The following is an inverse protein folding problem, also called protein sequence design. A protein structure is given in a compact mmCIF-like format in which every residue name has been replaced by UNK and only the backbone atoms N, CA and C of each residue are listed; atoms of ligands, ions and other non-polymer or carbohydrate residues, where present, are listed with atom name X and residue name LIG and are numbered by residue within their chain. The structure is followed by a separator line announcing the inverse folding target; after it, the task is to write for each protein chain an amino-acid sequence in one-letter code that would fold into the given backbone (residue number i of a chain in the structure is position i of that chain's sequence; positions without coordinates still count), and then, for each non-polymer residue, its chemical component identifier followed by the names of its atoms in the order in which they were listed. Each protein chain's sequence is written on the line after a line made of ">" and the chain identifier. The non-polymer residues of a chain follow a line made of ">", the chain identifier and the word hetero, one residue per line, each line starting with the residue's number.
data_IF_134722271390
#
_entry.id   IF_134722271390
#
_cell.length_a   1.000
_cell.length_b   1.000
_cell.length_c   1.000
_cell.angle_alpha   90.00
_cell.angle_beta   90.00
_cell.angle_gamma   90.00
#
_symmetry.space_group_name_H-M   'P 1'
#
loop_
_entity.id
_entity.type
_entity.pdbx_description
1 polymer ?
#
# COMPACT_ATOMS: atom_id res chain seq x y z
N UNK A 1 -22.97 -6.92 -4.02
CA UNK A 1 -21.95 -6.92 -4.78
C UNK A 1 -21.33 -8.62 -5.59
N UNK A 2 -20.83 -8.89 -6.66
CA UNK A 2 -20.52 -10.52 -7.51
C UNK A 2 -18.58 -10.05 -7.45
N UNK A 3 -18.42 -10.93 -7.09
CA UNK A 3 -16.88 -10.86 -7.55
C UNK A 3 -16.48 -11.74 -8.31
N UNK A 4 -15.72 -11.10 -9.47
CA UNK A 4 -15.38 -11.42 -10.87
C UNK A 4 -14.10 -11.76 -11.04
N UNK A 5 -13.41 -12.36 -12.18
CA UNK A 5 -12.51 -11.91 -12.89
C UNK A 5 -12.65 -11.47 -14.54
N UNK A 6 -12.06 -10.02 -14.89
CA UNK A 6 -12.08 -9.86 -15.87
C UNK A 6 -11.04 -8.93 -16.51
N UNK A 7 -10.53 -7.99 -17.68
CA UNK A 7 -9.93 -6.97 -17.65
C UNK A 7 -10.56 -5.98 -17.58
N UNK A 8 -9.83 -4.92 -16.67
CA UNK A 8 -10.78 -3.74 -16.41
C UNK A 8 -9.61 -2.38 -16.94
N UNK A 9 -9.62 -1.71 -17.69
CA UNK A 9 -9.02 -0.61 -18.27
C UNK A 9 -8.31 0.36 -17.36
N UNK A 10 -7.41 0.90 -17.56
CA UNK A 10 -6.68 1.90 -16.21
C UNK A 10 -7.77 3.08 -15.77
N UNK A 11 -8.33 3.76 -17.02
CA UNK A 11 -9.33 5.04 -16.17
C UNK A 11 -10.42 4.25 -15.63
N UNK A 12 -11.13 3.19 -16.08
CA UNK A 12 -12.10 2.35 -15.25
C UNK A 12 -11.80 1.91 -13.96
N UNK A 13 -10.53 1.85 -13.88
CA UNK A 13 -9.61 0.99 -12.56
C UNK A 13 -10.04 2.31 -11.29
N UNK A 14 -9.18 3.44 -11.85
CA UNK A 14 -8.81 4.59 -11.52
C UNK A 14 -10.35 5.22 -10.50
N UNK A 15 -11.39 5.27 -11.73
CA UNK A 15 -12.41 5.61 -11.21
C UNK A 15 -13.23 4.25 -10.32
N UNK A 16 -13.51 3.36 -10.44
CA UNK A 16 -13.88 2.93 -9.54
C UNK A 16 -13.45 2.51 -7.70
N UNK A 17 -11.88 2.69 -8.21
CA UNK A 17 -11.31 3.03 -6.96
C UNK A 17 -11.40 3.64 -6.52
N UNK A 18 -11.59 4.92 -6.44
CA UNK A 18 -11.49 6.53 -5.99
C UNK A 18 -12.74 6.60 -5.68
N UNK A 19 -14.24 5.70 -6.49
CA UNK A 19 -15.73 5.84 -5.70
C UNK A 19 -15.60 4.84 -4.70
N UNK A 20 -15.08 3.30 -4.38
CA UNK A 20 -15.10 2.98 -3.54
C UNK A 20 -14.72 2.98 -1.92
N UNK A 21 -13.40 3.74 -2.29
CA UNK A 21 -12.52 4.04 -1.28
C UNK A 21 -13.36 5.25 -0.37
N UNK A 22 -13.81 6.38 -1.18
CA UNK A 22 -14.61 7.18 -0.93
C UNK A 22 -15.84 6.73 -0.52
N UNK A 23 -16.63 5.86 -0.94
CA UNK A 23 -18.24 5.30 -0.22
C UNK A 23 -17.46 4.15 1.06
N UNK A 24 -16.65 3.59 1.24
CA UNK A 24 -16.28 2.64 2.15
C UNK A 24 -15.22 3.32 3.19
N UNK A 25 -14.96 4.91 3.28
CA UNK A 25 -14.47 5.40 4.30
C UNK A 25 -14.65 5.28 5.69
N UNK A 26 -16.13 5.73 5.72
CA UNK A 26 -16.79 5.32 7.19
C UNK A 26 -16.36 4.17 7.62
N UNK A 27 -16.82 3.41 6.76
CA UNK A 27 -16.86 1.50 7.31
C UNK A 27 -15.47 1.49 7.56
N UNK A 28 -14.64 1.39 6.81
CA UNK A 28 -13.48 1.30 6.83
C UNK A 28 -12.71 1.75 8.27
N UNK A 29 -12.91 2.83 8.89
CA UNK A 29 -12.01 3.69 9.71
C UNK A 29 -13.07 3.09 11.08
N UNK A 30 -14.28 2.61 10.82
CA UNK A 30 -15.12 1.89 11.93
C UNK A 30 -14.36 0.47 12.33
N UNK A 31 -14.32 -0.38 11.15
CA UNK A 31 -13.73 -1.07 11.65
C UNK A 31 -12.39 -1.82 12.03
N UNK A 32 -11.12 -1.11 11.28
CA UNK A 32 -9.88 -1.17 10.97
C UNK A 32 -9.10 0.04 12.11
N UNK A 33 -9.74 1.11 12.38
CA UNK A 33 -9.33 2.44 12.90
C UNK A 33 -8.66 1.95 14.10
N UNK A 34 -9.38 0.96 15.26
CA UNK A 34 -8.57 0.56 16.24
C UNK A 34 -7.62 -0.24 16.50
N UNK A 35 -7.24 -0.87 15.38
CA UNK A 35 -5.86 -1.44 14.84
C UNK A 35 -5.11 -0.67 14.59
N UNK A 36 -5.22 -0.37 13.15
CA UNK A 36 -3.97 0.93 12.73
C UNK A 36 -3.75 2.05 13.37
N UNK A 37 -4.53 2.36 14.74
CA UNK A 37 -4.71 3.41 15.45
C UNK A 37 -4.87 5.02 14.90
N UNK A 38 -3.90 6.12 15.43
CA UNK A 38 -4.25 7.22 15.33
C UNK A 38 -3.03 7.49 14.81
N UNK A 39 -1.98 7.59 15.86
CA UNK A 39 -0.52 7.88 15.25
C UNK A 39 0.16 6.17 15.35
N UNK A 40 0.43 5.61 14.54
CA UNK A 40 0.90 4.12 15.26
C UNK A 40 1.26 3.93 12.95
N UNK A 41 2.21 3.26 13.10
CA UNK A 41 2.19 3.23 11.52
C UNK A 41 2.69 1.17 11.63
N UNK A 42 1.78 0.83 11.06
CA UNK A 42 1.18 -1.02 10.97
C UNK A 42 1.65 -1.06 9.07
N UNK A 43 2.83 -1.85 8.84
CA UNK A 43 2.72 -2.20 7.47
C UNK A 43 1.70 -3.01 7.24
N UNK A 44 0.98 -3.97 8.26
CA UNK A 44 0.27 -4.84 7.60
C UNK A 44 -1.05 -5.74 8.09
N UNK A 45 -1.69 -6.75 8.14
CA UNK A 45 -2.90 -7.40 8.78
C UNK A 45 -1.74 -8.06 9.93
N UNK A 46 -0.82 -8.70 9.87
CA UNK A 46 0.23 -9.22 10.64
C UNK A 46 0.83 -8.20 11.90
N UNK A 47 0.46 -7.29 11.64
CA UNK A 47 0.95 -6.10 12.50
C UNK A 47 2.16 -5.73 12.66
N UNK A 48 2.80 -5.71 11.64
CA UNK A 48 4.40 -5.40 11.92
C UNK A 48 4.31 -4.01 11.90
N UNK A 49 5.14 -3.36 13.40
CA UNK A 49 4.86 -2.09 13.13
C UNK A 49 6.40 -1.25 12.88
N UNK A 50 5.94 -0.37 12.09
CA UNK A 50 7.44 0.36 11.65
C UNK A 50 8.46 0.67 12.92
N UNK A 51 7.95 1.28 13.93
CA UNK A 51 8.78 1.57 15.10
C UNK A 51 9.95 0.37 15.83
N UNK A 52 9.19 -1.19 15.22
CA UNK A 52 9.94 -2.48 15.67
C UNK A 52 10.50 -2.25 14.57
N UNK A 53 10.51 -2.63 12.71
CA UNK A 53 10.76 -3.47 11.93
C UNK A 53 11.85 -2.42 11.63
N UNK A 54 11.75 -0.82 11.50
CA UNK A 54 13.15 0.44 11.13
C UNK A 54 13.02 -0.39 9.73
N UNK A 55 11.79 -0.03 8.60
CA UNK A 55 12.40 -0.24 7.68
C UNK A 55 12.69 1.12 6.25
N UNK A 56 12.07 1.78 6.90
CA UNK A 56 12.43 3.43 6.66
C UNK A 56 13.52 3.47 6.90
N UNK A 57 14.25 3.11 8.29
CA UNK A 57 15.65 4.13 8.61
C UNK A 57 15.12 5.08 9.23
N UNK A 58 16.24 6.03 9.94
CA UNK A 58 16.08 7.24 10.28
C UNK A 58 15.34 8.00 9.63
N UNK A 59 14.28 8.18 10.24
CA UNK A 59 13.22 9.72 9.62
C UNK A 59 13.27 10.58 10.30
N UNK A 60 14.06 11.18 11.27
CA UNK A 60 14.28 12.60 11.70
C UNK A 60 14.71 13.62 10.80
N UNK A 61 13.86 14.31 10.44
CA UNK A 61 14.24 15.39 10.16
C UNK A 61 14.09 15.29 8.04
N UNK A 62 13.80 14.14 7.98
CA UNK A 62 13.64 13.46 6.43
C UNK A 62 12.50 14.15 5.83
N UNK A 63 12.11 14.53 4.71
CA UNK A 63 10.84 14.28 3.94
C UNK A 63 10.48 13.29 3.51
N UNK A 64 9.24 12.72 3.23
CA UNK A 64 8.37 11.49 3.41
C UNK A 64 7.36 11.73 2.50
N UNK A 65 7.32 11.10 1.41
CA UNK A 65 5.92 10.71 0.86
C UNK A 65 5.39 9.68 1.63
N UNK A 66 4.10 10.03 1.84
CA UNK A 66 3.09 8.62 2.04
C UNK A 66 2.24 8.02 0.49
N UNK A 67 2.32 7.46 0.46
CA UNK A 67 1.68 7.14 -1.05
C UNK A 67 0.08 6.16 -0.90
N UNK A 68 -1.27 6.69 -0.95
CA UNK A 68 -1.89 5.88 -0.25
C UNK A 68 -2.13 6.05 1.12
N UNK A 69 -2.02 7.57 1.33
CA UNK A 69 -1.99 7.97 3.18
C UNK A 69 -3.45 7.50 3.73
N UNK A 70 -4.51 7.11 2.99
CA UNK A 70 -5.91 6.44 3.83
C UNK A 70 -6.08 8.20 4.49
N UNK A 71 -6.15 7.64 6.16
CA UNK A 71 -6.77 8.72 7.18
C UNK A 71 -5.72 9.08 7.91
N UNK A 72 -4.04 8.66 7.48
CA UNK A 72 -2.97 9.24 7.72
C UNK A 72 -2.17 8.79 8.88
N UNK A 73 -2.78 7.55 9.52
CA UNK A 73 -1.93 7.00 10.71
C UNK A 73 -0.31 6.87 10.82
N UNK A 74 0.43 6.50 9.47
CA UNK A 74 1.69 6.38 9.50
C UNK A 74 1.95 7.24 9.42
N UNK A 75 1.48 8.59 8.27
CA UNK A 75 2.03 9.55 8.30
C UNK A 75 1.78 10.88 9.73
N UNK A 76 1.21 10.04 10.47
CA UNK A 76 1.27 11.40 11.89
C UNK A 76 2.18 10.35 12.92
N UNK A 77 2.75 9.14 12.46
CA UNK A 77 3.28 8.20 13.48
C UNK A 77 4.60 9.00 13.05
N UNK A 78 5.06 8.93 11.81
CA UNK A 78 6.68 9.66 10.75
C UNK A 78 6.57 10.93 11.52
N UNK A 79 5.08 11.92 11.53
CA UNK A 79 6.05 13.25 12.01
C UNK A 79 5.69 13.56 13.29
N UNK A 80 5.44 12.16 14.04
CA UNK A 80 5.68 12.09 16.01
C UNK A 80 7.30 11.77 15.83
N UNK A 81 7.96 10.94 15.06
CA UNK A 81 9.05 10.74 15.17
C UNK A 81 10.27 11.90 14.04
N UNK A 82 9.43 13.35 14.13
CA UNK A 82 10.36 14.28 13.70
C UNK A 82 10.65 14.30 11.97
N UNK A 83 9.85 13.46 11.60
CA UNK A 83 9.55 13.74 9.89
C UNK A 83 9.16 14.81 9.14
N UNK A 84 9.45 15.54 7.70
CA UNK A 84 8.22 16.08 7.36
C UNK A 84 7.76 15.50 6.26
N UNK A 85 6.16 15.01 6.62
CA UNK A 85 5.72 14.34 5.90
C UNK A 85 4.32 15.13 4.84
N UNK A 86 4.19 14.22 4.05
CA UNK A 86 3.07 14.68 2.94
C UNK A 86 2.55 13.51 2.43
N UNK A 87 1.00 13.35 2.88
CA UNK A 87 0.33 11.90 2.23
C UNK A 87 -0.41 12.50 1.33
N UNK A 88 -0.79 11.45 0.48
CA UNK A 88 -1.20 11.19 -0.58
C UNK A 88 -2.43 10.26 -0.98
N UNK A 89 -3.41 10.39 -1.08
CA UNK A 89 -4.70 9.89 -1.40
C UNK A 89 -5.66 10.08 -2.66
N UNK A 90 -6.44 9.22 -3.34
CA UNK A 90 -7.07 9.38 -4.13
C UNK A 90 -8.49 9.56 -3.76
N UNK A 91 -8.92 8.99 -2.61
CA UNK A 91 -10.30 9.18 -1.62
C UNK A 91 -10.19 10.59 -1.34
N UNK A 92 -11.24 11.48 -1.47
CA UNK A 92 -11.46 12.69 -0.81
C UNK A 92 -11.68 12.56 0.49
N UNK A 93 -12.62 11.44 1.03
CA UNK A 93 -13.16 10.91 2.08
C UNK A 93 -12.08 10.42 3.16
N UNK A 94 -11.46 9.79 2.83
CA UNK A 94 -10.17 9.03 3.42
C UNK A 94 -9.50 11.02 4.03
N UNK A 95 -9.23 11.42 3.37
CA UNK A 95 -8.31 12.60 3.30
C UNK A 95 -9.26 13.27 4.43
N UNK A 96 -10.45 13.24 4.23
CA UNK A 96 -11.29 14.20 5.60
C UNK A 96 -10.91 13.35 6.43
N UNK A 97 -11.07 12.05 6.89
CA UNK A 97 -10.80 11.41 8.11
C UNK A 97 -9.42 11.62 8.44
N UNK A 98 -8.18 11.79 7.76
CA UNK A 98 -6.96 12.27 8.22
C UNK A 98 -7.34 13.44 8.79
N UNK A 99 -7.85 15.04 8.52
CA UNK A 99 -7.80 16.09 9.35
C UNK A 99 -8.49 16.20 10.22
N UNK A 100 -9.92 14.96 10.58
CA UNK A 100 -10.41 14.94 11.81
C UNK A 100 -9.36 14.07 12.99
N UNK A 101 -9.03 13.36 12.68
CA UNK A 101 -7.70 12.96 13.48
C UNK A 101 -6.70 13.59 13.69
N UNK A 102 -6.22 14.65 12.81
CA UNK A 102 -5.19 15.52 13.08
C UNK A 102 -5.95 16.81 14.31
N UNK A 103 -7.13 17.16 14.26
CA UNK A 103 -7.41 17.66 15.24
C UNK A 103 -7.67 17.04 16.43
N UNK A 104 -7.85 15.46 16.36
CA UNK A 104 -8.15 14.88 17.79
C UNK A 104 -6.65 14.60 18.41
N UNK A 105 -5.68 14.39 17.40
CA UNK A 105 -4.29 14.00 17.92
C UNK A 105 -3.14 15.37 17.94
N UNK A 106 -4.00 16.41 17.67
CA UNK A 106 -3.04 17.62 17.34
C UNK A 106 -1.68 17.61 16.53
N UNK A 107 -1.79 16.58 16.02
CA UNK A 107 -0.42 15.88 14.60
C UNK A 107 -1.21 16.19 13.21
N UNK A 108 -1.14 17.38 13.15
CA UNK A 108 -1.19 17.98 11.58
C UNK A 108 -0.48 17.15 10.36
N UNK A 109 -1.21 16.48 9.69
CA UNK A 109 -0.68 15.79 8.03
C UNK A 109 -1.44 16.58 7.10
N UNK A 110 0.08 17.09 6.33
CA UNK A 110 -0.18 17.76 4.84
C UNK A 110 -0.66 16.92 4.20
N UNK A 111 -1.71 16.72 3.33
CA UNK A 111 -2.50 15.94 2.86
C UNK A 111 -2.38 16.46 1.02
N UNK A 112 -2.37 15.66 0.20
CA UNK A 112 -2.70 16.08 -1.04
C UNK A 112 -3.76 14.93 -1.91
N UNK A 113 -4.69 15.46 -2.31
CA UNK A 113 -5.69 14.27 -3.33
C UNK A 113 -5.16 14.06 -4.98
N UNK A 114 -4.48 13.20 -5.53
CA UNK A 114 -4.22 13.19 -6.26
C UNK A 114 -3.98 11.23 -6.81
N UNK A 115 -3.92 11.06 -7.94
CA UNK A 115 -3.40 9.96 -8.53
C UNK A 115 -1.83 9.26 -7.98
N UNK A 116 -2.00 8.09 -7.65
CA UNK A 116 -0.34 7.96 -7.72
C UNK A 116 0.30 7.61 -8.65
N UNK A 117 -0.12 7.20 -9.56
CA UNK A 117 0.47 7.28 -10.96
C UNK A 117 0.81 8.51 -11.77
N UNK A 118 0.45 9.37 -11.21
CA UNK A 118 1.01 10.99 -11.65
C UNK A 118 1.09 11.75 -10.47
N UNK A 119 2.31 11.90 -9.95
CA UNK A 119 2.54 12.48 -8.33
C UNK A 119 3.06 14.16 -9.11
N UNK A 120 2.03 14.99 -7.88
CA UNK A 120 1.90 16.34 -8.19
C UNK A 120 2.89 16.87 -7.84
N UNK A 121 4.11 16.47 -7.69
CA UNK A 121 5.97 16.66 -6.83
C UNK A 121 6.36 17.04 -8.14
N UNK A 122 7.48 17.93 -7.62
CA UNK A 122 9.16 18.34 -8.35
C UNK A 122 9.70 17.51 -8.43
N UNK A 123 10.86 16.77 -9.45
CA UNK A 123 11.82 15.59 -9.20
C UNK A 123 12.69 16.01 -7.82
N UNK A 124 13.10 14.57 -7.14
CA UNK A 124 14.08 14.63 -5.95
C UNK A 124 13.52 15.51 -5.02
N UNK A 125 12.35 15.50 -4.55
CA UNK A 125 11.70 16.33 -3.60
C UNK A 125 11.31 15.95 -1.87
N UNK A 126 11.63 14.53 -2.22
CA UNK A 126 11.61 13.66 -0.89
C UNK A 126 12.77 12.62 -0.50
N UNK A 127 13.21 12.45 0.47
CA UNK A 127 13.82 11.35 1.11
C UNK A 127 13.87 10.26 0.85
N UNK A 128 12.64 9.97 1.45
CA UNK A 128 12.01 8.72 1.74
C UNK A 128 10.28 8.35 1.22
N UNK A 129 10.11 7.63 0.50
CA UNK A 129 8.67 7.31 0.05
C UNK A 129 8.17 6.16 0.75
N UNK A 130 6.99 6.25 1.32
CA UNK A 130 6.40 4.65 1.72
C UNK A 130 4.83 4.51 1.08
N UNK A 131 4.34 2.95 0.99
CA UNK A 131 3.47 3.02 0.92
C UNK A 131 2.57 1.61 2.05
N UNK A 132 1.63 1.63 2.79
CA UNK A 132 0.88 0.65 3.52
C UNK A 132 -0.03 0.59 3.19
N UNK A 133 -0.45 -1.03 2.56
CA UNK A 133 -1.44 -1.16 1.35
C UNK A 133 -1.70 -0.48 0.92
N UNK A 134 -1.64 1.19 -0.18
CA UNK A 134 -2.21 1.69 -0.40
C UNK A 134 -1.81 1.53 -1.92
N UNK A 135 -1.74 2.51 -2.69
CA UNK A 135 -2.16 2.86 -4.01
C UNK A 135 -1.82 1.38 -4.92
N UNK A 136 -0.78 0.47 -4.53
CA UNK A 136 -0.32 -0.07 -5.42
C UNK A 136 -1.04 -1.29 -6.23
N UNK A 137 -1.84 -2.35 -5.07
CA UNK A 137 -2.39 -3.04 -5.43
C UNK A 137 -3.67 -2.66 -6.72
N UNK A 138 -3.96 -1.57 -6.47
CA UNK A 138 -5.54 -1.01 -6.91
C UNK A 138 -5.33 0.25 -8.50
N UNK A 139 -3.88 -0.10 -8.67
CA UNK A 139 -3.60 0.49 -9.91
C UNK A 139 -3.88 -0.13 -11.07
N UNK A 140 -3.87 -0.24 -12.28
CA UNK A 140 -3.94 -1.07 -13.46
C UNK A 140 -1.92 -0.58 -14.06
N UNK A 141 -1.40 0.09 -13.96
CA UNK A 141 -0.26 0.31 -13.98
C UNK A 141 0.68 1.02 -12.99
N UNK A 142 0.87 -0.25 -12.09
CA UNK A 142 2.51 -0.23 -10.85
C UNK A 142 3.80 0.43 -11.57
N UNK A 143 3.85 0.18 -11.95
CA UNK A 143 5.07 0.73 -13.12
C UNK A 143 4.92 2.32 -13.07
N UNK A 144 4.27 2.82 -13.19
CA UNK A 144 4.07 4.37 -13.28
C UNK A 144 4.07 5.19 -11.57
N UNK A 145 3.40 4.12 -11.11
CA UNK A 145 3.62 4.27 -9.41
C UNK A 145 5.17 4.10 -9.29
N UNK A 146 5.23 2.91 -9.73
CA UNK A 146 7.16 3.01 -9.05
C UNK A 146 7.91 4.19 -9.53
N UNK A 147 7.58 4.30 -11.23
CA UNK A 147 8.26 5.22 -11.66
C UNK A 147 8.68 6.73 -11.52
N UNK A 148 7.06 7.12 -11.34
CA UNK A 148 6.79 8.78 -10.02
C UNK A 148 7.35 8.29 -9.04
N UNK A 149 7.33 7.54 -8.32
CA UNK A 149 8.20 7.39 -6.35
C UNK A 149 10.03 7.37 -6.90
N UNK A 150 10.06 6.64 -7.38
CA UNK A 150 11.72 6.89 -8.07
C UNK A 150 11.62 8.46 -8.25
N UNK A 151 11.10 9.28 -9.75
CA UNK A 151 11.08 10.49 -9.84
C UNK A 151 11.45 11.61 -8.63
N UNK A 152 10.42 11.40 -8.10
CA UNK A 152 10.36 11.98 -6.49
C UNK A 152 11.31 12.49 -5.91
N UNK A 153 11.55 10.90 -5.49
CA UNK A 153 13.04 10.59 -4.49
C UNK A 153 13.94 11.53 -4.86
N UNK A 154 14.77 11.80 -3.90
CA UNK A 154 16.71 11.97 -4.65
C UNK A 154 17.43 10.91 -4.82
N UNK A 155 18.36 10.74 -5.37
CA UNK A 155 19.50 10.44 -5.32
C UNK A 155 19.99 9.46 -3.98
N UNK A 156 19.95 8.10 -3.80
CA UNK A 156 19.79 7.22 -2.72
C UNK A 156 18.65 7.45 -1.31
N UNK A 157 17.64 8.18 -2.46
CA UNK A 157 16.52 7.68 -1.42
C UNK A 157 15.71 6.43 -1.47
N UNK A 158 15.03 6.25 -0.42
CA UNK A 158 14.30 4.54 -0.21
C UNK A 158 12.44 5.26 0.01
N UNK A 159 12.23 3.56 -0.91
CA UNK A 159 11.11 3.71 -0.62
C UNK A 159 10.98 2.41 -0.45
N UNK A 160 9.68 1.82 0.22
CA UNK A 160 9.51 0.50 1.07
C UNK A 160 7.85 0.92 0.50
N UNK A 161 7.53 -0.35 0.15
CA UNK A 161 5.85 -0.94 0.04
C UNK A 161 5.41 -1.88 0.62
N UNK A 162 4.47 -2.10 0.84
CA UNK A 162 3.52 -3.68 1.33
C UNK A 162 2.29 -3.65 0.65
N UNK A 163 2.15 -4.71 0.06
CA UNK A 163 1.02 -5.30 -1.16
C UNK A 163 0.58 -6.93 -0.08
N UNK A 164 -0.30 -7.10 -0.33
CA UNK A 164 -0.69 -8.86 -0.20
C UNK A 164 0.20 -9.49 -1.27
N UNK A 165 0.34 -10.42 -0.23
CA UNK A 165 1.20 -11.17 -0.58
C UNK A 165 1.23 -11.97 -1.70
N UNK A 166 1.50 -11.86 -3.38
CA UNK A 166 1.46 -12.59 -4.41
C UNK A 166 0.66 -14.01 -4.49
N UNK A 167 1.07 -15.27 -3.49
CA UNK A 167 0.51 -16.20 -3.00
C UNK A 167 -0.74 -16.41 -2.78
N UNK A 168 -0.91 -15.26 -2.39
CA UNK A 168 -2.92 -15.16 -1.29
C UNK A 168 -3.38 -15.12 -2.75
N UNK A 169 -3.58 -15.12 -3.91
CA UNK A 169 -3.80 -15.15 -5.14
C UNK A 169 -4.48 -16.12 -5.83
N UNK A 170 -3.53 -17.30 -5.34
CA UNK A 170 -4.02 -18.83 -5.68
C UNK A 170 -5.02 -19.58 -4.56
N UNK A 171 -5.40 -18.79 -3.38
CA UNK A 171 -6.34 -19.43 -2.63
C UNK A 171 -7.57 -18.24 -2.59
N UNK A 172 -8.95 -19.22 -2.31
CA UNK A 172 -9.98 -18.63 -2.46
C UNK A 172 -9.95 -17.35 -1.32
N UNK A 173 -10.96 -16.26 -1.52
CA UNK A 173 -11.51 -14.88 -0.27
C UNK A 173 -11.97 -15.80 0.54
N UNK A 174 -11.26 -16.65 1.61
CA UNK A 174 -12.09 -16.94 2.68
C UNK A 174 -10.58 -17.19 3.50
N UNK A 175 -10.89 -16.63 4.58
CA UNK A 175 -9.62 -17.08 5.73
C UNK A 175 -9.08 -18.26 6.28
N UNK A 176 -10.55 -19.37 6.22
CA UNK A 176 -10.49 -20.92 6.03
C UNK A 176 -9.40 -21.53 5.02
N UNK A 177 -10.13 -21.10 4.13
CA UNK A 177 -9.48 -21.23 3.10
C UNK A 177 -7.98 -21.85 2.56
N UNK A 178 -7.63 -23.01 3.21
CA UNK A 178 -5.92 -23.67 2.61
C UNK A 178 -5.74 -24.52 1.36
N UNK A 179 -6.89 -24.83 0.48
CA UNK A 179 -6.99 -25.38 -0.77
C UNK A 179 -6.64 -24.21 -2.01
N UNK A 180 -5.34 -24.38 -3.04
CA UNK A 180 -5.43 -23.23 -3.51
C UNK A 180 -6.33 -24.07 -4.47
N UNK A 181 -7.36 -22.90 -5.18
CA UNK A 181 -8.47 -23.15 -6.02
C UNK A 181 -8.04 -22.29 -7.72
N UNK A 182 -6.72 -21.57 -7.29
CA UNK A 182 -6.70 -21.00 -8.78
C UNK A 182 -5.72 -20.68 -9.51
N UNK A 183 -4.57 -20.79 -10.43
CA UNK A 183 -3.43 -20.46 -10.61
C UNK A 183 -2.86 -19.40 -9.97
N UNK A 184 -1.70 -19.37 -9.97
CA UNK A 184 -1.04 -18.53 -9.06
C UNK A 184 -0.48 -17.09 -10.30
N UNK A 185 -0.53 -17.76 -11.30
CA UNK A 185 -0.39 -16.81 -12.43
C UNK A 185 -0.94 -16.40 -13.11
N UNK A 186 -2.46 -16.56 -12.80
CA UNK A 186 -3.37 -15.89 -13.61
C UNK A 186 -3.90 -14.31 -12.90
N UNK A 187 -3.13 -13.59 -13.89
CA UNK A 187 -3.07 -11.93 -14.15
C UNK A 187 -4.18 -11.19 -14.02
N UNK A 188 -5.40 -11.69 -14.33
CA UNK A 188 -6.32 -11.16 -14.42
C UNK A 188 -6.92 -10.66 -12.95
N UNK A 189 -7.45 -9.54 -13.11
CA UNK A 189 -7.78 -8.12 -12.45
C UNK A 189 -9.27 -9.11 -11.61
N UNK A 190 -9.16 -9.27 -10.01
CA UNK A 190 -10.21 -9.12 -9.34
C UNK A 190 -10.87 -7.89 -9.32
N UNK A 191 -12.28 -8.06 -9.32
CA UNK A 191 -12.85 -7.10 -9.49
C UNK A 191 -14.29 -7.67 -8.93
N UNK A 192 -14.93 -6.38 -8.29
CA UNK A 192 -16.51 -6.19 -7.89
C UNK A 192 -17.26 -5.73 -8.44
N UNK A 193 -18.57 -5.91 -8.62
CA UNK A 193 -19.95 -5.30 -9.96
C UNK A 193 -20.91 -4.96 -8.89
N UNK A 194 -21.55 -4.07 -9.16
CA UNK A 194 -22.75 -3.94 -7.96
C UNK A 194 -23.90 -4.38 -8.98
N UNK A 195 -25.13 -4.69 -8.71
CA UNK A 195 -26.31 -5.40 -8.82
C UNK A 195 -26.78 -4.52 -10.12
N UNK A 196 -25.86 -3.40 -11.61
CA UNK A 196 -26.53 -3.23 -12.61
C UNK A 196 -25.50 -3.48 -13.56
N UNK A 197 -24.29 -4.40 -12.66
CA UNK A 197 -22.85 -4.76 -13.45
C UNK A 197 -22.21 -3.83 -13.59
N UNK A 198 -22.17 -2.39 -13.11
CA UNK A 198 -20.82 -1.69 -13.02
C UNK A 198 -19.67 -1.60 -12.10
N UNK A 199 -18.35 -2.09 -12.57
CA UNK A 199 -17.53 -1.94 -11.80
C UNK A 199 -17.19 -0.93 -10.97
N UNK A 200 -17.37 -1.49 -9.39
CA UNK A 200 -17.29 -0.83 -8.73
C UNK A 200 -15.69 -1.19 -7.79
N UNK A 201 -14.78 -2.08 -7.61
CA UNK A 201 -13.97 -2.28 -6.76
C UNK A 201 -12.76 -3.13 -7.89
N UNK A 202 -11.24 -2.89 -8.23
CA UNK A 202 -10.48 -3.35 -8.74
C UNK A 202 -8.91 -3.65 -8.11
N UNK A 203 -8.71 -5.01 -7.86
CA UNK A 203 -7.90 -5.18 -7.40
C UNK A 203 -6.66 -5.83 -8.54
N UNK A 204 -5.59 -5.59 -8.52
CA UNK A 204 -4.89 -5.98 -9.66
C UNK A 204 -3.78 -6.70 -9.19
N UNK A 205 -3.79 -8.58 -9.45
CA UNK A 205 -2.72 -9.39 -8.99
C UNK A 205 -1.27 -8.99 -9.40
N UNK A 206 -0.03 -9.51 -8.65
CA UNK A 206 0.91 -9.15 -9.83
C UNK A 206 1.94 -10.44 -8.84
N UNK A 207 2.61 -11.19 -9.69
CA UNK A 207 3.39 -12.07 -9.09
C UNK A 207 4.64 -11.60 -8.44
N UNK A 208 5.64 -12.71 -7.35
CA UNK A 208 6.69 -11.80 -6.94
C UNK A 208 7.30 -11.70 -8.08
N UNK A 209 7.76 -12.16 -9.18
CA UNK A 209 8.73 -12.26 -10.15
C UNK A 209 8.10 -10.76 -11.23
N UNK A 210 7.07 -10.76 -10.90
CA UNK A 210 6.52 -9.32 -11.86
C UNK A 210 6.94 -8.49 -10.90
N UNK A 211 6.74 -8.27 -9.55
CA UNK A 211 6.58 -7.19 -8.80
C UNK A 211 8.88 -7.14 -8.73
N UNK A 212 9.55 -7.66 -9.11
CA UNK A 212 10.82 -7.67 -9.01
C UNK A 212 11.10 -6.94 -10.64
N UNK A 213 10.45 -7.50 -11.47
CA UNK A 213 11.07 -6.97 -12.94
C UNK A 213 10.18 -5.69 -12.93
N UNK A 214 9.06 -5.20 -12.41
CA UNK A 214 8.33 -3.82 -12.10
C UNK A 214 9.67 -3.11 -11.30
N UNK A 215 10.11 -3.54 -10.22
CA UNK A 215 11.03 -2.41 -9.64
C UNK A 215 12.24 -1.84 -10.45
N UNK A 216 12.83 -2.82 -10.89
CA UNK A 216 13.87 -3.05 -11.90
C UNK A 216 13.28 -2.05 -13.15
N UNK A 217 12.28 -2.46 -13.88
CA UNK A 217 11.97 -1.64 -14.70
C UNK A 217 12.31 -0.31 -14.61
N UNK A 218 11.68 0.23 -13.24
CA UNK A 218 11.73 1.65 -12.86
C UNK A 218 12.54 2.24 -12.52
N UNK A 219 14.25 1.07 -12.43
CA UNK A 219 15.36 1.76 -11.78
C UNK A 219 15.17 1.72 -10.71
N UNK A 220 14.76 1.38 -9.74
CA UNK A 220 14.97 1.22 -8.67
C UNK A 220 15.79 0.01 -8.33
N UNK A 221 16.53 -0.22 -7.34
CA UNK A 221 17.54 -1.65 -6.71
C UNK A 221 16.26 -2.19 -5.45
N UNK A 222 16.27 -3.23 -5.32
CA UNK A 222 15.38 -3.85 -4.28
C UNK A 222 16.89 -4.50 -3.22
N UNK A 223 16.26 -3.75 -2.03
CA UNK A 223 17.58 -4.65 -1.10
C UNK A 223 16.92 -5.87 -0.18
N UNK A 224 15.41 -5.37 0.17
CA UNK A 224 15.16 -6.36 0.55
C UNK A 224 13.69 -6.73 0.61
N UNK A 225 12.95 -8.25 0.40
CA UNK A 225 11.90 -8.62 0.59
C UNK A 225 11.72 -9.08 1.90
N UNK A 226 10.50 -8.54 2.52
CA UNK A 226 10.07 -8.64 3.89
C UNK A 226 9.03 -9.83 3.73
N UNK A 227 8.49 -10.67 4.52
CA UNK A 227 7.77 -11.33 4.29
C UNK A 227 6.98 -11.73 5.84
N UNK A 228 5.93 -10.67 7.04
CA UNK A 228 6.20 -11.09 7.92
C UNK A 228 5.20 -12.04 8.11
N UNK A 229 6.18 -12.77 9.33
CA UNK A 229 4.91 -14.21 10.10
C UNK A 229 4.12 -13.63 10.63
N UNK A 230 3.37 -14.46 10.93
CA UNK A 230 1.79 -14.46 11.72
C UNK A 230 1.96 -14.46 13.32
N UNK A 231 1.81 -13.45 14.16
CA UNK A 231 2.94 -13.57 15.18
C UNK A 231 1.62 -14.38 16.48
N UNK A 232 2.29 -15.21 17.14
CA UNK A 232 1.56 -15.93 18.24
C UNK A 232 0.68 -15.13 19.34
N UNK A 233 -1.04 -15.52 18.67
CA UNK A 233 -2.06 -15.29 20.14
C UNK A 233 -2.61 -13.74 19.22
N UNK A 234 -2.04 -13.69 17.87
CA UNK A 234 -2.34 -12.49 16.81
C UNK A 234 -4.33 -13.39 16.45
N UNK A 235 -5.34 -12.77 16.91
CA UNK A 235 -6.32 -13.59 16.78
C UNK A 235 -7.09 -13.05 15.56
N UNK A 236 -6.29 -11.92 15.05
CA UNK A 236 -7.11 -11.08 14.06
C UNK A 236 -7.91 -11.21 12.47
N UNK A 237 -8.94 -11.81 12.05
CA UNK A 237 -9.07 -11.38 10.50
C UNK A 237 -9.37 -10.67 9.91
N UNK A 238 -8.98 -10.38 8.80
CA UNK A 238 -8.97 -9.38 7.84
C UNK A 238 -8.59 -9.74 6.40
N UNK A 239 -10.27 -9.53 5.84
CA UNK A 239 -10.21 -10.52 4.47
C UNK A 239 -9.41 -11.97 4.15
N UNK A 240 -8.36 -12.32 3.51
CA UNK A 240 -8.09 -13.57 3.45
C UNK A 240 -6.84 -13.74 3.97
N UNK A 241 -6.37 -12.73 5.85
CA UNK A 241 -5.63 -12.88 6.88
C UNK A 241 -5.99 -13.46 8.01
N UNK A 242 -5.85 -14.53 8.01
CA UNK A 242 -6.54 -14.71 9.30
C UNK A 242 -5.08 -15.72 9.98
N UNK A 243 -5.29 -16.31 11.24
CA UNK A 243 -4.05 -16.92 12.36
C UNK A 243 -3.95 -18.14 11.79
N UNK A 244 -4.94 -19.03 10.70
CA UNK A 244 -4.92 -20.10 10.44
C UNK A 244 -3.73 -19.89 9.18
N UNK A 245 -4.34 -19.23 8.33
CA UNK A 245 -3.10 -19.27 6.87
C UNK A 245 -2.09 -18.36 7.29
N UNK A 246 -2.03 -17.72 8.00
CA UNK A 246 -0.73 -16.63 8.16
C UNK A 246 0.40 -17.29 8.95
N UNK A 247 -0.16 -18.72 9.63
CA UNK A 247 1.18 -20.00 10.08
C UNK A 247 1.36 -20.56 9.07
N UNK A 248 1.32 -20.45 7.79
CA UNK A 248 1.14 -21.74 6.63
C UNK A 248 2.31 -20.84 5.63
N UNK A 249 1.37 -19.63 5.21
CA UNK A 249 1.35 -18.89 4.30
C UNK A 249 1.78 -17.22 4.19
N UNK A 250 2.63 -16.71 4.12
CA UNK A 250 2.77 -15.28 4.00
C UNK A 250 1.49 -14.46 3.68
N UNK A 251 0.85 -13.58 4.36
CA UNK A 251 -0.34 -13.00 3.86
C UNK A 251 -0.09 -11.64 3.35
N UNK A 252 1.55 -10.83 3.52
CA UNK A 252 1.96 -9.70 3.11
C UNK A 252 3.65 -9.85 2.07
N UNK A 253 3.34 -9.10 1.54
CA UNK A 253 5.07 -8.47 1.05
C UNK A 253 5.49 -7.60 0.90
N UNK A 254 6.35 -6.97 1.78
CA UNK A 254 7.19 -5.79 1.99
C UNK A 254 8.03 -5.44 1.16
N UNK A 255 8.28 -4.89 -0.12
CA UNK A 255 9.65 -4.70 -0.60
C UNK A 255 10.53 -3.02 -0.13
N UNK A 256 11.68 -3.40 0.15
CA UNK A 256 12.43 -2.19 0.52
C UNK A 256 13.43 -1.73 -1.09
N UNK A 257 13.00 -0.92 -1.25
CA UNK A 257 13.53 -0.27 -2.36
C UNK A 257 14.31 0.75 -2.36
N UNK A 258 15.37 1.48 -3.12
CA UNK A 258 16.40 2.02 -3.24
C UNK A 258 16.31 2.91 -4.60
N UNK A 259 16.51 4.27 -4.83
CA UNK A 259 17.02 4.55 -5.86
C UNK A 259 18.88 4.96 -5.89
N UNK A 260 19.17 4.39 -7.19
CA UNK A 260 20.52 4.68 -6.87
C UNK A 260 21.24 6.47 -6.83
N UNK A 261 22.39 5.90 -6.32
CA UNK A 261 22.95 7.63 -5.76
C UNK A 261 23.65 7.59 -7.16
N UNK A 262 23.84 9.38 -7.66
CA UNK A 262 24.47 9.23 -8.73
C UNK A 262 25.99 9.11 -8.67
N UNK A 263 26.62 8.21 -9.57
CA UNK A 263 27.69 8.04 -10.14
C UNK A 263 27.90 5.81 -9.60
N UNK A 264 26.69 5.58 -8.93
CA UNK A 264 26.80 4.43 -8.97
C UNK A 264 26.34 3.43 -10.14
N UNK A 265 27.56 2.94 -11.52
CA UNK A 265 26.59 2.54 -12.19
C UNK A 265 26.14 1.07 -11.77
N UNK A 266 24.87 0.58 -12.20
CA UNK A 266 24.83 -0.98 -12.32
C UNK A 266 26.09 -1.62 -12.40
N UNK A 267 27.16 -2.23 -11.46
CA UNK A 267 28.08 -3.49 -11.63
C UNK A 267 27.01 -4.46 -11.95
#
# INVERSE_FOLDING_TARGET
>A
MAATRRNVDAASTTRANRLWWDSASDDYQREHGGFLGDVRFIWCPEGLDEADARLLGDVAGRRVLEIGCGAGQCGRWLRSQGARVTGLDLSFRQLRHSQRIDLHTGIALPTVQADAQRLPFADASFDLACSAFGALPFVADAHAVLAEARRVLRPGGRLVFSVTHPIRWAFPDDPGGLTADRSYFDRTPYVEEDETGEVVYVEHHRTLGDWVGLITAAGLVLRSLVEPEWPEGHEREWGGWSPLRGRLIPGTAIFVCEKPAEGSAAG
#
